data_IF_192635791098
#
_entry.id   IF_192635791098
#
_cell.length_a   1.000
_cell.length_b   1.000
_cell.length_c   1.000
_cell.angle_alpha   90.00
_cell.angle_beta   90.00
_cell.angle_gamma   90.00
#
_symmetry.space_group_name_H-M   'P 1'
#
loop_
_entity.id
_entity.type
_entity.pdbx_description
1 polymer ?
#
# COMPACT_ATOMS: atom_id res chain seq x y z
N UNK A 1 22.18 -26.92 -31.18
CA UNK A 1 22.11 -28.65 -30.81
C UNK A 1 21.68 -27.70 -29.33
N UNK A 2 22.10 -27.29 -27.95
CA UNK A 2 21.66 -27.21 -26.44
C UNK A 2 20.46 -25.93 -26.75
N UNK A 3 20.09 -24.81 -27.74
CA UNK A 3 19.56 -23.83 -27.90
C UNK A 3 18.09 -24.30 -28.29
N UNK A 4 18.47 -25.14 -29.76
CA UNK A 4 17.16 -25.97 -30.26
C UNK A 4 16.35 -26.81 -29.74
N UNK A 5 16.85 -27.53 -28.32
CA UNK A 5 16.59 -28.57 -27.57
C UNK A 5 16.15 -27.97 -26.35
N UNK A 6 16.55 -26.82 -25.95
CA UNK A 6 15.83 -25.80 -25.24
C UNK A 6 14.70 -25.04 -25.86
N UNK A 7 14.79 -24.54 -27.15
CA UNK A 7 14.10 -23.98 -27.57
C UNK A 7 12.37 -24.60 -28.01
N UNK A 8 12.69 -25.92 -28.48
CA UNK A 8 11.70 -27.42 -28.74
C UNK A 8 11.52 -28.12 -27.35
N UNK A 9 12.41 -28.09 -26.09
CA UNK A 9 11.69 -28.39 -25.05
C UNK A 9 10.78 -27.29 -24.62
N UNK A 10 11.46 -26.09 -24.76
CA UNK A 10 10.22 -25.01 -23.59
C UNK A 10 9.01 -24.87 -25.05
N UNK A 11 9.11 -25.24 -26.17
CA UNK A 11 7.91 -24.98 -26.85
C UNK A 11 6.88 -25.97 -26.66
N UNK A 12 7.38 -27.12 -26.29
CA UNK A 12 6.60 -28.48 -26.24
C UNK A 12 6.33 -28.49 -24.52
N UNK A 13 6.79 -28.06 -23.59
CA UNK A 13 6.81 -28.19 -21.80
C UNK A 13 6.56 -27.01 -21.61
N UNK A 14 6.36 -25.93 -21.99
CA UNK A 14 6.62 -24.56 -21.25
C UNK A 14 5.07 -24.48 -20.67
N UNK A 15 3.98 -24.63 -20.99
CA UNK A 15 2.69 -24.35 -20.72
C UNK A 15 2.32 -25.42 -19.66
N UNK A 16 3.09 -26.88 -19.76
CA UNK A 16 3.17 -27.78 -18.51
C UNK A 16 3.68 -27.44 -17.46
N UNK A 17 4.75 -26.29 -17.36
CA UNK A 17 5.41 -26.22 -16.09
C UNK A 17 5.38 -25.11 -15.39
N UNK A 18 4.10 -24.13 -16.17
CA UNK A 18 3.56 -22.77 -15.50
C UNK A 18 2.92 -23.04 -14.24
N UNK A 19 2.06 -24.16 -14.40
CA UNK A 19 1.64 -24.62 -12.89
C UNK A 19 2.97 -24.95 -11.70
N UNK A 20 3.56 -25.12 -12.02
CA UNK A 20 5.07 -25.55 -11.01
C UNK A 20 5.76 -23.69 -10.82
N UNK A 21 5.84 -23.13 -11.41
CA UNK A 21 6.65 -21.63 -11.80
C UNK A 21 5.34 -20.72 -10.82
N UNK A 22 4.59 -20.80 -10.91
CA UNK A 22 3.63 -20.37 -10.22
C UNK A 22 3.13 -20.72 -8.79
N UNK A 23 2.96 -22.15 -8.10
CA UNK A 23 3.43 -22.37 -6.90
C UNK A 23 4.63 -21.91 -6.51
N UNK A 24 5.78 -22.33 -7.01
CA UNK A 24 7.00 -21.62 -6.79
C UNK A 24 7.10 -20.42 -6.48
N UNK A 25 6.56 -19.47 -7.35
CA UNK A 25 6.45 -18.43 -7.27
C UNK A 25 5.53 -17.43 -5.77
N UNK A 26 3.93 -18.02 -5.77
CA UNK A 26 3.75 -18.22 -4.24
C UNK A 26 3.84 -18.41 -3.23
N UNK A 27 5.10 -19.82 -2.90
CA UNK A 27 5.69 -20.29 -2.05
C UNK A 27 7.05 -19.37 -1.54
N UNK A 28 7.58 -18.59 -2.43
CA UNK A 28 8.65 -18.06 -2.57
C UNK A 28 8.21 -16.37 -1.78
N UNK A 29 6.83 -15.97 -2.38
CA UNK A 29 6.24 -14.95 -2.02
C UNK A 29 6.49 -14.86 -0.49
N UNK A 30 5.53 -16.22 0.16
CA UNK A 30 5.38 -16.38 1.66
C UNK A 30 6.46 -16.78 2.07
N UNK A 31 7.69 -16.81 1.75
CA UNK A 31 8.66 -17.31 1.96
C UNK A 31 9.48 -15.76 2.27
N UNK A 32 9.48 -14.73 1.51
CA UNK A 32 10.06 -13.35 1.61
C UNK A 32 10.42 -13.27 3.24
N UNK A 33 9.17 -13.25 3.73
CA UNK A 33 9.72 -12.57 5.02
C UNK A 33 10.95 -13.18 5.93
N UNK A 34 10.74 -14.47 5.69
CA UNK A 34 11.76 -15.41 6.42
C UNK A 34 13.20 -15.23 5.55
N UNK A 35 13.35 -14.93 4.28
CA UNK A 35 14.76 -14.48 3.49
C UNK A 35 15.20 -13.40 4.11
N UNK A 36 16.20 -13.83 5.51
CA UNK A 36 17.09 -12.51 5.57
C UNK A 36 18.02 -12.09 4.45
N UNK A 37 18.16 -10.99 4.35
CA UNK A 37 19.41 -10.30 4.14
C UNK A 37 20.33 -10.54 4.88
N UNK A 38 21.46 -10.65 5.00
CA UNK A 38 22.89 -10.93 5.46
C UNK A 38 23.67 -9.47 5.78
N UNK A 39 23.15 -8.49 4.77
CA UNK A 39 24.27 -7.25 4.79
C UNK A 39 23.14 -6.19 4.52
N UNK A 40 22.55 -5.49 5.38
CA UNK A 40 21.93 -3.82 4.98
C UNK A 40 22.17 -3.07 4.42
N UNK A 41 22.91 -2.99 3.46
CA UNK A 41 23.85 -1.73 3.28
C UNK A 41 22.84 -0.84 2.76
N UNK A 42 21.93 -0.42 4.33
CA UNK A 42 21.66 1.31 3.91
C UNK A 42 23.01 2.04 4.50
N UNK A 43 23.14 3.24 3.10
CA UNK A 43 24.39 3.69 3.10
C UNK A 43 24.78 4.26 4.23
N UNK A 44 25.72 3.68 4.52
CA UNK A 44 26.71 3.88 6.01
C UNK A 44 26.70 5.44 6.74
N UNK A 45 26.34 6.51 5.66
CA UNK A 45 26.24 7.47 5.17
C UNK A 45 24.50 8.12 5.80
N UNK A 46 23.81 7.50 5.90
CA UNK A 46 22.39 7.39 6.20
C UNK A 46 22.23 7.08 7.66
N UNK A 47 22.48 6.10 8.06
CA UNK A 47 22.37 5.48 9.38
C UNK A 47 22.99 6.47 10.46
N UNK A 48 24.09 6.91 10.02
CA UNK A 48 24.56 8.44 10.80
C UNK A 48 23.89 9.71 10.96
N UNK A 49 22.75 10.16 10.07
CA UNK A 49 22.29 10.62 9.81
C UNK A 49 20.67 10.90 10.43
N UNK A 50 20.39 9.17 9.97
CA UNK A 50 18.99 8.98 10.89
C UNK A 50 18.67 9.10 12.50
N UNK A 51 19.72 9.89 12.96
CA UNK A 51 19.40 9.94 14.47
C UNK A 51 20.51 11.37 14.71
N UNK A 52 19.75 12.39 13.62
CA UNK A 52 20.63 13.55 13.83
C UNK A 52 19.84 13.92 15.68
N UNK A 53 21.45 14.27 16.38
CA UNK A 53 20.99 14.45 17.87
C UNK A 53 20.01 16.15 18.02
N UNK A 54 18.96 15.82 17.96
CA UNK A 54 18.08 16.92 18.68
C UNK A 54 18.13 17.46 19.98
N UNK A 55 18.38 18.41 20.73
CA UNK A 55 18.19 18.81 21.86
C UNK A 55 16.90 19.82 21.85
N UNK A 56 15.89 19.44 22.40
CA UNK A 56 14.36 20.43 22.18
C UNK A 56 14.47 21.01 23.76
N UNK A 57 14.96 20.63 24.88
CA UNK A 57 15.20 21.44 25.79
C UNK A 57 13.79 20.71 26.52
N UNK A 58 13.16 21.51 27.55
CA UNK A 58 11.94 20.83 28.35
C UNK A 58 10.83 21.94 27.45
N UNK A 59 9.82 21.13 26.75
CA UNK A 59 9.24 21.91 25.78
C UNK A 59 7.50 22.05 26.65
N UNK A 60 7.54 21.55 28.32
CA UNK A 60 6.17 21.33 28.86
C UNK A 60 5.61 22.83 28.95
N UNK A 61 6.51 24.45 29.31
CA UNK A 61 6.19 24.75 29.62
C UNK A 61 6.31 26.06 28.26
N UNK A 62 6.15 25.49 27.32
CA UNK A 62 5.73 26.23 25.79
C UNK A 62 4.37 25.34 25.13
N UNK A 63 3.67 24.37 26.11
CA UNK A 63 2.54 23.49 25.57
C UNK A 63 1.16 24.30 26.17
N UNK A 64 0.94 24.74 24.79
CA UNK A 64 -0.30 25.86 24.44
C UNK A 64 -1.49 25.56 23.11
N UNK A 65 -2.68 24.66 23.56
CA UNK A 65 -3.52 24.96 22.58
C UNK A 65 -4.05 26.01 21.72
N UNK A 66 -3.68 26.90 22.03
CA UNK A 66 -4.16 27.88 21.41
C UNK A 66 -3.85 28.10 19.42
N UNK A 67 -4.27 28.57 19.03
CA UNK A 67 -4.17 28.96 17.75
C UNK A 67 -4.22 30.31 17.21
N UNK A 68 -3.38 31.22 17.23
CA UNK A 68 -3.10 32.77 17.29
C UNK A 68 -3.24 33.12 16.07
N UNK A 69 -2.42 32.43 14.64
CA UNK A 69 -2.35 32.36 13.36
C UNK A 69 -2.65 31.14 12.56
N UNK A 70 -4.01 31.24 11.52
CA UNK A 70 -3.94 30.16 10.94
C UNK A 70 -2.76 29.41 10.21
N UNK A 71 -1.74 30.23 9.79
CA UNK A 71 -0.02 29.65 9.24
C UNK A 71 0.69 30.54 10.07
N UNK A 72 2.27 29.85 10.39
CA UNK A 72 3.28 30.54 10.99
C UNK A 72 4.81 29.75 10.16
N UNK A 73 5.38 30.87 9.76
CA UNK A 73 6.79 30.26 9.21
C UNK A 73 7.52 30.85 10.16
N UNK A 74 8.33 29.93 10.67
CA UNK A 74 9.50 29.79 11.49
C UNK A 74 10.73 29.76 10.62
N UNK A 75 11.54 30.79 10.18
CA UNK A 75 12.54 30.78 9.70
C UNK A 75 13.92 30.04 9.80
N UNK A 76 14.71 29.14 9.49
CA UNK A 76 16.06 28.33 9.57
C UNK A 76 17.35 29.08 9.84
N UNK A 77 17.29 30.23 9.73
CA UNK A 77 18.24 31.41 9.54
C UNK A 77 19.66 31.07 8.82
N UNK A 78 19.55 29.35 8.37
CA UNK A 78 21.01 29.50 7.43
C UNK A 78 20.45 28.93 5.58
N UNK A 79 19.23 28.91 5.55
CA UNK A 79 18.26 28.38 4.58
C UNK A 79 18.56 29.41 3.27
N UNK A 80 19.60 28.88 2.15
CA UNK A 80 19.86 29.44 1.03
C UNK A 80 18.82 30.02 0.00
N UNK A 81 17.16 29.47 0.41
CA UNK A 81 16.23 29.88 -0.57
C UNK A 81 14.84 29.67 -0.37
N UNK A 82 14.06 29.53 -0.91
CA UNK A 82 12.61 28.94 -0.84
C UNK A 82 11.76 27.68 -0.23
N UNK A 83 12.57 26.77 0.55
CA UNK A 83 12.13 25.83 0.29
C UNK A 83 11.51 25.41 2.13
N UNK A 84 10.77 24.76 2.13
CA UNK A 84 10.36 24.80 3.29
C UNK A 84 9.77 23.31 3.70
N UNK A 85 9.74 23.02 5.15
CA UNK A 85 9.40 21.80 5.26
C UNK A 85 7.61 21.94 6.06
N UNK A 86 6.65 21.91 5.15
CA UNK A 86 5.28 21.73 5.87
C UNK A 86 4.67 21.10 7.13
N UNK A 87 3.98 21.39 8.08
CA UNK A 87 3.52 21.43 9.24
C UNK A 87 2.12 21.49 8.87
N UNK A 88 1.52 20.24 9.05
CA UNK A 88 -0.11 20.51 8.97
C UNK A 88 -0.42 19.87 10.41
N UNK A 89 -1.30 21.02 11.26
CA UNK A 89 -1.57 20.82 12.49
C UNK A 89 -3.09 21.20 12.71
N UNK A 90 -3.69 18.99 12.70
CA UNK A 90 -4.83 19.43 12.92
C UNK A 90 -5.86 20.13 14.30
N UNK A 91 -6.71 21.16 14.57
CA UNK A 91 -7.00 21.88 15.22
C UNK A 91 -8.02 21.05 15.70
N UNK A 92 -8.75 20.35 15.73
CA UNK A 92 -9.79 19.13 16.77
C UNK A 92 -9.04 18.38 17.42
N UNK A 93 -7.75 18.17 17.59
CA UNK A 93 -6.97 17.66 18.69
C UNK A 93 -5.72 18.88 19.38
N UNK A 94 -6.32 19.47 20.40
CA UNK A 94 -5.41 20.46 21.19
C UNK A 94 -4.27 19.86 21.72
N UNK A 95 -3.81 18.63 21.71
CA UNK A 95 -2.66 17.93 22.00
C UNK A 95 -1.74 18.16 20.54
N UNK A 96 -2.40 18.37 19.35
CA UNK A 96 -1.75 18.70 18.49
C UNK A 96 -1.06 20.63 18.20
N UNK A 97 -1.95 21.07 18.62
CA UNK A 97 -1.89 22.56 18.66
C UNK A 97 -0.89 22.49 19.71
N UNK A 98 -0.94 22.19 21.22
CA UNK A 98 0.24 22.16 22.17
C UNK A 98 1.62 22.05 21.79
N UNK A 99 1.22 20.67 20.93
CA UNK A 99 3.06 20.58 20.56
C UNK A 99 3.14 21.18 19.49
N UNK A 100 2.22 21.64 18.48
CA UNK A 100 3.28 22.55 17.41
C UNK A 100 3.55 24.23 17.80
N UNK A 101 2.98 24.68 18.88
CA UNK A 101 2.83 25.63 19.66
C UNK A 101 4.50 25.89 20.05
N UNK A 102 4.73 24.59 21.23
CA UNK A 102 6.25 24.29 21.48
C UNK A 102 7.01 24.67 20.65
N UNK A 103 7.14 23.59 19.95
CA UNK A 103 7.66 23.10 18.59
C UNK A 103 8.49 24.31 17.81
N UNK A 104 7.26 25.42 17.73
CA UNK A 104 7.69 27.19 16.68
C UNK A 104 8.46 27.68 17.79
N UNK A 105 8.41 27.35 19.32
CA UNK A 105 9.40 28.10 20.50
C UNK A 105 10.83 27.42 19.86
N UNK A 106 10.73 25.97 20.37
CA UNK A 106 12.16 25.33 19.79
C UNK A 106 12.91 25.82 19.15
N UNK A 107 11.89 26.21 17.40
CA UNK A 107 12.85 26.46 16.34
C UNK A 107 13.17 27.69 16.61
N UNK A 108 12.50 28.62 16.73
CA UNK A 108 12.98 30.11 17.30
C UNK A 108 14.22 29.99 17.83
N UNK A 109 14.29 29.12 19.33
CA UNK A 109 15.85 29.64 19.61
C UNK A 109 16.64 28.44 19.26
N UNK A 110 16.66 27.60 18.35
CA UNK A 110 17.86 26.99 17.43
C UNK A 110 18.52 28.42 16.76
N UNK A 111 19.82 28.40 16.27
CA UNK A 111 20.59 29.02 15.53
C UNK A 111 20.73 28.64 14.27
N UNK A 112 20.27 27.22 13.99
CA UNK A 112 20.70 26.61 12.67
C UNK A 112 19.26 25.33 12.39
N UNK A 113 18.78 25.95 11.79
CA UNK A 113 17.82 24.77 10.81
C UNK A 113 18.86 25.23 9.37
N UNK A 114 18.40 24.07 8.45
CA UNK A 114 19.04 23.92 7.15
C UNK A 114 17.53 24.66 6.10
N UNK A 115 16.41 24.40 6.09
CA UNK A 115 14.92 24.94 5.56
C UNK A 115 14.31 25.67 6.75
N UNK A 116 13.49 26.04 6.00
CA UNK A 116 12.08 27.03 6.72
C UNK A 116 10.85 25.96 7.11
N UNK A 117 10.37 26.23 8.22
CA UNK A 117 9.12 25.27 8.73
C UNK A 117 8.08 26.43 8.63
N UNK A 118 7.10 25.43 8.30
CA UNK A 118 5.61 26.94 7.81
C UNK A 118 4.42 25.56 8.41
N UNK A 119 4.04 25.75 9.71
CA UNK A 119 2.90 24.89 9.87
C UNK A 119 1.35 26.14 9.54
N UNK A 120 0.61 24.86 9.57
CA UNK A 120 -0.71 25.08 9.12
C UNK A 120 -1.50 24.89 9.77
N UNK A 121 -2.50 25.84 10.80
CA UNK A 121 -3.31 25.31 11.78
C UNK A 121 -4.65 24.66 11.00
N UNK A 122 -5.14 23.23 10.59
CA UNK A 122 -6.42 23.23 9.52
C UNK A 122 -6.98 22.47 10.35
N UNK A 123 -8.38 21.92 9.84
CA UNK A 123 -10.00 21.61 10.61
C UNK A 123 -9.34 20.14 9.67
N UNK A 124 -9.94 18.93 10.15
CA UNK A 124 -9.95 17.78 9.84
C UNK A 124 -10.74 17.21 8.93
N UNK A 125 -11.91 18.24 8.62
CA UNK A 125 -13.64 18.47 7.86
C UNK A 125 -12.99 19.54 6.64
N UNK A 126 -11.70 20.24 6.21
CA UNK A 126 -11.45 20.89 5.24
C UNK A 126 -10.74 20.27 4.16
N UNK A 127 -10.52 20.61 3.33
CA UNK A 127 -9.28 20.45 2.25
C UNK A 127 -8.52 21.24 2.69
N UNK A 128 -6.63 20.51 2.76
CA UNK A 128 -5.62 21.26 3.32
C UNK A 128 -5.44 22.02 2.41
N UNK A 129 -4.71 22.81 2.68
CA UNK A 129 -4.22 24.11 2.07
C UNK A 129 -2.73 23.28 1.18
N UNK A 130 -2.74 24.02 -0.02
CA UNK A 130 -1.40 23.53 -0.78
C UNK A 130 -0.30 24.82 -0.46
N UNK A 131 1.04 24.55 0.23
CA UNK A 131 2.15 25.37 0.31
C UNK A 131 2.20 26.19 -1.12
N UNK A 132 1.87 27.42 -1.36
CA UNK A 132 3.13 28.37 -2.52
C UNK A 132 4.25 28.50 -2.64
N UNK A 133 5.36 27.47 -1.91
CA UNK A 133 6.11 27.50 -1.79
C UNK A 133 6.95 25.82 -1.91
N UNK A 134 8.42 25.88 -2.58
CA UNK A 134 8.35 24.80 -2.84
C UNK A 134 8.66 23.67 -1.41
N UNK A 135 8.11 22.77 -1.28
CA UNK A 135 8.00 21.92 0.10
C UNK A 135 8.35 20.92 -0.32
N UNK A 136 9.58 20.37 0.79
CA UNK A 136 10.58 19.08 0.29
C UNK A 136 9.77 18.22 0.85
N UNK A 137 8.96 17.89 1.95
CA UNK A 137 8.35 17.24 2.80
C UNK A 137 7.17 17.76 3.48
N UNK A 138 5.79 17.27 3.77
CA UNK A 138 4.92 17.68 4.22
C UNK A 138 5.02 16.92 5.83
N UNK A 139 4.46 17.24 6.88
CA UNK A 139 4.72 16.51 8.25
C UNK A 139 3.20 16.86 8.72
N UNK A 140 2.00 15.57 9.09
CA UNK A 140 0.85 16.06 9.67
C UNK A 140 0.88 15.44 11.17
N UNK A 141 0.27 16.20 12.08
CA UNK A 141 -0.12 15.68 13.49
C UNK A 141 -1.66 15.81 13.69
N UNK A 142 -1.83 14.81 14.19
CA UNK A 142 -3.13 14.44 14.06
C UNK A 142 -3.17 13.51 15.54
N UNK A 143 -2.45 14.16 16.75
CA UNK A 143 -2.83 14.05 18.37
C UNK A 143 -3.62 14.35 19.07
N UNK A 144 -4.16 13.34 19.21
CA UNK A 144 -5.28 13.32 20.48
C UNK A 144 -4.95 13.44 22.17
N UNK A 145 -3.67 12.93 22.10
CA UNK A 145 -3.10 12.92 23.34
C UNK A 145 -1.20 12.80 23.23
N UNK A 146 -0.44 13.60 23.89
CA UNK A 146 0.95 13.77 24.06
C UNK A 146 1.97 13.03 25.18
N UNK A 147 0.68 12.31 25.52
CA UNK A 147 0.56 11.71 27.38
C UNK A 147 0.03 9.41 26.96
N UNK A 148 0.22 9.35 25.69
CA UNK A 148 0.33 7.98 25.03
C UNK A 148 2.01 7.35 24.68
N UNK A 149 2.38 6.36 24.87
CA UNK A 149 3.42 5.45 23.70
C UNK A 149 3.36 5.17 22.82
N UNK A 150 1.64 4.84 22.32
CA UNK A 150 1.29 4.01 21.06
C UNK A 150 1.10 5.25 20.21
N UNK A 151 1.52 5.11 18.93
CA UNK A 151 1.48 6.50 18.21
C UNK A 151 1.64 5.63 16.68
N UNK A 152 0.80 6.07 15.81
CA UNK A 152 0.71 5.66 14.69
C UNK A 152 1.19 6.57 13.65
N UNK A 153 1.49 5.83 12.75
CA UNK A 153 2.40 6.51 11.34
C UNK A 153 1.38 6.03 10.29
N UNK A 154 1.21 7.10 9.08
CA UNK A 154 1.17 7.00 8.13
C UNK A 154 1.77 7.98 7.06
N UNK A 155 1.97 7.41 5.50
CA UNK A 155 2.92 7.61 5.07
C UNK A 155 2.61 8.13 2.99
N UNK A 156 2.79 8.98 2.84
CA UNK A 156 2.42 9.18 1.28
C UNK A 156 3.28 10.04 0.62
N UNK A 157 3.85 8.91 -0.58
CA UNK A 157 4.75 9.58 -1.29
C UNK A 157 4.47 10.31 -2.48
N UNK A 158 5.07 11.38 -3.00
CA UNK A 158 4.29 12.31 -4.05
C UNK A 158 3.01 11.78 -5.15
N UNK A 159 3.01 10.37 -5.37
CA UNK A 159 2.54 10.17 -6.42
C UNK A 159 0.91 9.92 -5.56
N UNK A 160 0.89 10.23 -4.54
CA UNK A 160 -0.52 9.85 -3.40
C UNK A 160 -0.51 8.62 -2.95
N UNK A 161 0.09 7.92 -3.24
CA UNK A 161 0.59 6.58 -2.86
C UNK A 161 1.00 6.29 -1.82
N UNK A 162 0.58 5.19 -1.02
CA UNK A 162 1.69 4.64 0.42
C UNK A 162 3.18 4.44 -0.48
N UNK A 163 4.36 4.90 -0.10
CA UNK A 163 5.51 4.78 -0.52
C UNK A 163 6.29 3.46 -0.75
N UNK A 164 7.60 2.61 -0.99
CA UNK A 164 8.06 1.49 -0.66
C UNK A 164 8.23 1.63 1.12
N UNK A 165 8.00 0.53 1.46
CA UNK A 165 7.69 0.55 2.84
C UNK A 165 9.28 1.06 3.54
N UNK A 166 9.98 0.86 2.38
CA UNK A 166 11.47 1.71 3.63
C UNK A 166 11.12 3.29 4.56
N UNK A 167 10.72 3.92 3.85
CA UNK A 167 10.34 5.08 3.84
C UNK A 167 9.66 5.53 6.01
N UNK A 168 8.35 3.96 5.37
CA UNK A 168 7.66 3.99 6.91
C UNK A 168 8.20 3.31 7.83
N UNK A 169 9.21 2.23 7.56
CA UNK A 169 10.55 1.40 8.64
C UNK A 169 11.29 2.37 8.84
N UNK A 170 12.07 3.19 8.41
CA UNK A 170 12.61 4.25 8.56
C UNK A 170 11.99 5.03 10.00
N UNK A 171 10.86 5.70 9.63
CA UNK A 171 9.95 6.26 10.27
C UNK A 171 9.71 5.49 11.87
N UNK A 172 9.51 4.30 11.73
CA UNK A 172 9.32 3.38 12.79
C UNK A 172 10.61 3.12 13.83
N UNK A 173 11.74 2.94 13.03
CA UNK A 173 12.44 2.87 13.72
C UNK A 173 12.99 4.36 14.33
N UNK A 174 12.91 5.10 14.19
CA UNK A 174 12.64 6.35 14.73
C UNK A 174 11.59 6.35 15.63
N UNK A 175 10.41 5.95 15.98
CA UNK A 175 9.55 6.14 17.06
C UNK A 175 10.01 5.18 17.91
N UNK A 176 10.46 3.98 17.92
CA UNK A 176 11.07 3.12 18.63
C UNK A 176 12.43 3.53 19.34
N UNK A 177 13.29 4.13 18.55
CA UNK A 177 14.70 4.39 19.54
C UNK A 177 14.22 5.96 20.33
N UNK A 178 12.75 6.25 19.99
CA UNK A 178 12.68 7.29 21.19
C UNK A 178 11.74 6.62 22.02
N UNK A 179 11.39 5.69 22.31
CA UNK A 179 10.30 4.68 23.03
C UNK A 179 9.03 4.70 22.80
N UNK A 180 8.29 4.93 21.81
CA UNK A 180 7.24 4.70 21.63
C UNK A 180 7.16 3.80 20.62
N UNK A 181 5.50 2.89 20.74
CA UNK A 181 5.16 1.83 19.82
C UNK A 181 4.36 2.48 18.84
N UNK A 182 5.26 2.33 17.69
CA UNK A 182 4.28 2.99 16.94
C UNK A 182 3.80 1.82 15.89
N UNK A 183 2.81 2.03 15.46
CA UNK A 183 1.74 1.53 13.94
C UNK A 183 1.68 2.24 12.99
N UNK A 184 1.74 1.22 12.12
CA UNK A 184 1.53 1.75 10.51
C UNK A 184 -0.06 2.30 9.78
N UNK A 185 -1.01 1.93 11.12
CA UNK A 185 -2.49 1.89 10.24
C UNK A 185 -3.05 2.99 11.00
N UNK A 186 -3.10 4.06 10.26
CA UNK A 186 -4.12 5.33 11.25
C UNK A 186 -5.02 4.98 11.02
N UNK A 187 -5.70 4.68 10.26
CA UNK A 187 -7.10 4.60 9.50
C UNK A 187 -7.79 2.86 10.32
N UNK A 188 -6.85 2.00 10.75
CA UNK A 188 -7.66 0.86 11.37
C UNK A 188 -7.53 0.60 13.30
N UNK A 189 -8.33 -0.06 13.16
CA UNK A 189 -7.94 -0.10 15.15
C UNK A 189 -7.25 -0.73 14.98
N UNK A 190 -6.41 -0.71 15.88
CA UNK A 190 -5.22 -1.94 16.23
C UNK A 190 -5.65 -3.36 16.36
N UNK A 191 -4.89 -4.16 15.85
CA UNK A 191 -4.63 -5.24 15.98
C UNK A 191 -3.89 -6.48 16.85
N UNK A 192 -3.82 -7.35 17.17
CA UNK A 192 -2.57 -7.78 17.77
C UNK A 192 -1.50 -8.45 16.81
N UNK A 193 -1.93 -8.45 15.69
CA UNK A 193 -1.21 -8.86 14.47
C UNK A 193 -0.29 -7.63 13.67
N UNK A 194 -0.56 -6.70 14.46
CA UNK A 194 0.12 -5.69 13.80
C UNK A 194 1.31 -4.72 14.56
N UNK A 195 1.52 -5.80 15.37
CA UNK A 195 2.79 -5.55 16.25
C UNK A 195 4.34 -5.78 15.69
N UNK A 196 4.97 -4.69 15.61
CA UNK A 196 6.08 -5.28 14.58
C UNK A 196 6.97 -6.29 14.82
N UNK A 197 7.35 -7.02 16.10
CA UNK A 197 7.57 -8.48 16.41
C UNK A 197 7.40 -9.33 15.79
N UNK A 198 5.94 -9.39 14.63
CA UNK A 198 5.63 -10.19 14.60
C UNK A 198 5.41 -10.27 12.70
N UNK A 199 6.58 -10.12 12.38
CA UNK A 199 7.04 -9.77 10.70
C UNK A 199 6.51 -10.28 10.00
N UNK A 200 6.13 -11.17 9.53
CA UNK A 200 5.23 -12.00 8.56
C UNK A 200 3.82 -11.05 8.39
N UNK A 201 2.97 -10.83 9.76
CA UNK A 201 1.54 -10.29 10.13
C UNK A 201 1.80 -8.67 9.92
N UNK A 202 2.78 -8.27 10.26
CA UNK A 202 3.18 -6.79 10.16
C UNK A 202 3.43 -6.46 8.94
N UNK A 203 3.67 -6.88 7.71
CA UNK A 203 4.16 -7.19 6.52
C UNK A 203 2.83 -7.30 5.72
N UNK A 204 1.86 -7.94 5.99
CA UNK A 204 0.88 -7.91 5.29
C UNK A 204 0.02 -7.18 5.44
N UNK A 205 -0.64 -6.92 6.87
CA UNK A 205 -1.19 -5.58 7.52
C UNK A 205 -0.89 -4.48 7.14
N UNK A 206 0.41 -3.81 6.56
CA UNK A 206 0.55 -3.04 6.16
C UNK A 206 0.01 -2.70 4.24
N UNK A 207 0.50 -4.03 3.55
CA UNK A 207 0.16 -4.53 2.27
C UNK A 207 -1.35 -4.14 2.32
N UNK A 208 -2.28 -4.57 3.17
CA UNK A 208 -3.82 -4.43 3.31
C UNK A 208 -4.25 -3.06 3.18
N UNK A 209 -3.62 -2.84 3.77
CA UNK A 209 -4.18 -1.14 4.37
C UNK A 209 -3.27 -0.05 3.43
N UNK A 210 -2.27 -0.23 2.58
CA UNK A 210 -2.15 0.54 1.12
C UNK A 210 -3.18 0.19 0.04
N UNK A 211 -3.69 -1.14 0.09
CA UNK A 211 -5.06 -1.11 -0.63
C UNK A 211 -5.96 -0.37 -0.34
N UNK A 212 -6.44 -0.21 0.44
CA UNK A 212 -7.75 0.54 1.45
C UNK A 212 -7.91 1.63 1.63
N UNK A 213 -6.42 2.22 1.31
CA UNK A 213 -6.05 3.97 1.17
C UNK A 213 -7.13 4.52 0.86
N UNK A 214 -7.90 3.99 -0.79
CA UNK A 214 -8.33 4.67 -1.60
C UNK A 214 -9.71 5.31 -1.53
N UNK A 215 -10.36 4.02 -0.23
CA UNK A 215 -11.78 3.63 -0.32
C UNK A 215 -12.00 4.80 0.55
N UNK A 216 -11.51 5.21 1.71
CA UNK A 216 -11.69 5.90 2.87
C UNK A 216 -10.30 6.96 3.16
N UNK A 217 -10.52 7.72 2.42
CA UNK A 217 -9.22 8.89 2.25
C UNK A 217 -9.21 9.88 3.62
N UNK A 218 -8.43 10.18 4.14
CA UNK A 218 -8.33 11.09 5.20
C UNK A 218 -8.27 12.57 4.55
N UNK A 219 -8.48 13.51 4.95
CA UNK A 219 -7.95 14.92 4.55
C UNK A 219 -6.73 15.05 3.68
N UNK A 220 -5.70 14.70 4.55
CA UNK A 220 -4.33 15.04 4.56
C UNK A 220 -4.10 14.12 2.81
N UNK A 221 -4.77 12.81 2.68
CA UNK A 221 -4.15 12.07 1.49
C UNK A 221 -4.65 13.13 0.46
N UNK A 222 -5.27 14.31 0.61
CA UNK A 222 -5.71 15.11 -0.79
C UNK A 222 -4.50 15.93 -0.85
N UNK A 223 -4.12 16.47 -0.09
CA UNK A 223 -3.03 17.37 -0.23
C UNK A 223 -2.25 16.86 -1.51
N UNK A 224 -2.51 18.08 -2.28
CA UNK A 224 -1.96 17.43 -3.89
C UNK A 224 -0.50 16.92 -3.95
N UNK A 225 -0.53 15.98 -3.45
CA UNK A 225 1.36 14.91 -3.39
C UNK A 225 2.06 15.01 -4.38
N UNK A 226 1.43 15.28 -5.77
CA UNK A 226 2.14 15.85 -7.05
C UNK A 226 3.81 15.98 -7.02
N UNK A 227 4.23 16.44 -6.22
CA UNK A 227 5.47 16.90 -5.76
C UNK A 227 6.16 16.44 -4.34
N UNK A 228 4.97 16.20 -3.38
CA UNK A 228 5.15 16.52 -2.00
C UNK A 228 5.28 14.67 -1.39
N UNK A 229 6.32 14.46 -0.31
CA UNK A 229 6.44 13.56 0.57
C UNK A 229 5.44 13.90 1.73
N UNK A 230 4.59 13.11 2.39
CA UNK A 230 4.10 13.17 3.34
C UNK A 230 4.15 12.06 4.59
N UNK A 231 4.23 13.02 5.93
CA UNK A 231 4.04 11.74 7.31
C UNK A 231 3.13 12.29 8.13
N UNK A 232 2.20 11.37 8.29
CA UNK A 232 1.22 11.76 9.34
C UNK A 232 1.88 11.14 11.00
N UNK A 233 1.50 11.36 11.42
CA UNK A 233 1.30 11.16 13.07
C UNK A 233 0.32 11.34 13.39
N UNK A 234 -0.58 10.07 14.30
CA UNK A 234 -1.75 10.26 15.02
C UNK A 234 -1.59 9.53 16.20
N UNK A 235 -2.22 10.20 17.30
CA UNK A 235 -2.20 9.09 18.73
C UNK A 235 -3.94 8.44 18.75
N UNK A 236 -4.25 7.52 18.58
CA UNK A 236 -5.42 6.80 18.65
C UNK A 236 -6.01 7.05 19.85
N UNK A 237 -7.14 7.90 19.69
CA UNK A 237 -8.08 8.07 20.94
C UNK A 237 -8.97 6.94 21.30
N UNK A 238 -8.43 5.73 21.11
CA UNK A 238 -9.06 4.54 21.92
C UNK A 238 -7.96 3.57 22.75
N UNK A 239 -6.53 3.98 22.58
CA UNK A 239 -5.72 3.60 23.48
C UNK A 239 -5.03 5.11 24.37
N UNK A 240 -6.32 5.88 24.67
CA UNK A 240 -6.20 6.66 25.97
C UNK A 240 -6.69 5.49 27.19
N UNK A 241 -5.47 4.28 27.12
CA UNK A 241 -5.14 3.68 28.69
C UNK A 241 -5.88 4.46 29.79
N UNK A 242 -6.70 4.37 30.75
CA UNK A 242 -6.57 4.90 32.08
C UNK A 242 -5.26 4.90 32.24
N UNK A 243 -4.34 5.56 31.76
CA UNK A 243 -3.01 5.18 32.60
C UNK A 243 -3.05 6.34 33.67
N UNK A 244 -3.32 5.87 34.90
CA UNK A 244 -2.93 6.62 36.04
C UNK A 244 -1.71 7.25 36.35
N UNK A 245 -0.78 7.18 35.91
CA UNK A 245 0.76 7.32 35.80
C UNK A 245 1.17 8.07 34.73
N UNK A 246 0.65 9.52 34.72
CA UNK A 246 0.84 10.09 33.10
C UNK A 246 2.51 10.34 33.56
N UNK A 247 3.59 9.77 32.33
CA UNK A 247 5.02 10.05 32.24
C UNK A 247 5.44 11.25 31.72
N UNK A 248 5.44 12.20 32.92
CA UNK A 248 5.70 14.00 32.46
C UNK A 248 6.28 13.77 31.25
N UNK A 249 7.41 13.17 31.41
CA UNK A 249 8.50 13.32 29.69
C UNK A 249 8.20 12.90 28.09
N UNK A 250 6.91 12.80 28.45
CA UNK A 250 6.38 12.32 26.97
C UNK A 250 6.14 12.98 26.12
N UNK A 251 5.42 14.66 26.48
CA UNK A 251 5.68 15.58 25.74
C UNK A 251 6.86 15.94 25.12
N UNK A 252 7.79 15.67 26.34
CA UNK A 252 9.20 16.08 25.83
C UNK A 252 9.90 15.22 24.53
N UNK A 253 9.46 13.66 24.67
CA UNK A 253 9.84 12.85 23.96
C UNK A 253 9.54 13.01 22.66
N UNK A 254 8.13 13.51 22.26
CA UNK A 254 7.46 13.77 21.25
C UNK A 254 7.67 14.96 20.63
N UNK A 255 8.44 16.03 20.83
CA UNK A 255 9.02 17.66 20.45
C UNK A 255 10.28 16.81 20.42
N UNK A 256 10.92 15.69 20.79
CA UNK A 256 11.71 15.54 20.28
C UNK A 256 12.10 15.00 19.22
N UNK A 257 11.08 13.82 18.58
CA UNK A 257 10.70 13.42 17.92
C UNK A 257 10.72 13.89 16.46
N UNK A 258 9.54 14.72 16.93
CA UNK A 258 9.08 16.05 15.80
C UNK A 258 10.18 16.62 15.30
N UNK A 259 10.74 16.86 16.26
CA UNK A 259 12.05 17.98 15.52
C UNK A 259 13.24 17.20 14.94
N UNK A 260 13.33 15.45 15.19
CA UNK A 260 14.38 14.62 14.52
C UNK A 260 13.87 14.81 13.18
N UNK A 261 12.22 14.44 13.17
CA UNK A 261 11.81 14.05 11.69
C UNK A 261 11.96 15.79 10.92
N UNK A 262 12.11 16.54 11.25
CA UNK A 262 11.74 17.88 10.33
C UNK A 262 13.07 17.99 10.18
N UNK A 263 14.51 17.80 10.92
CA UNK A 263 15.36 18.14 10.62
C UNK A 263 16.33 16.92 9.40
N UNK A 264 15.58 15.72 9.91
CA UNK A 264 15.67 14.60 8.86
C UNK A 264 15.44 14.88 7.58
N UNK A 265 13.90 15.31 7.50
CA UNK A 265 12.80 15.69 6.16
C UNK A 265 13.88 16.91 5.27
N UNK A 266 15.25 17.03 5.97
CA UNK A 266 15.58 18.22 5.02
C UNK A 266 16.68 17.90 3.77
N UNK A 267 17.17 16.16 4.20
CA UNK A 267 18.13 15.84 3.89
C UNK A 267 17.70 14.67 2.97
N UNK A 268 16.48 14.20 3.22
CA UNK A 268 15.68 12.92 2.79
C UNK A 268 15.09 12.77 1.40
N UNK A 269 14.68 13.65 0.26
CA UNK A 269 14.57 13.38 -0.65
C UNK A 269 15.29 13.28 -1.60
N UNK A 270 16.48 13.40 -1.76
CA UNK A 270 17.67 13.40 -2.71
C UNK A 270 18.26 11.88 -2.02
N UNK A 271 18.09 11.50 -1.18
CA UNK A 271 18.80 10.53 -0.43
C UNK A 271 17.86 9.23 -0.58
N UNK A 272 16.24 9.13 -0.54
CA UNK A 272 15.68 8.36 -0.84
C UNK A 272 15.29 7.93 -2.03
N UNK A 273 15.64 9.00 -3.04
CA UNK A 273 15.39 8.90 -4.41
C UNK A 273 16.66 7.42 -4.74
N UNK A 274 17.96 7.30 -4.09
CA UNK A 274 19.18 6.65 -4.57
C UNK A 274 18.53 5.42 -3.46
N UNK A 275 18.11 5.49 -3.03
CA UNK A 275 18.27 4.43 -1.37
C UNK A 275 17.40 3.06 -2.04
N UNK A 276 16.25 3.40 -2.91
CA UNK A 276 15.14 2.14 -3.34
C UNK A 276 15.58 1.46 -4.28
N UNK A 277 16.36 1.51 -4.52
CA UNK A 277 17.07 -0.02 -6.00
C UNK A 277 17.77 -1.01 -5.42
N UNK A 278 17.61 -1.65 -4.27
CA UNK A 278 18.43 -2.55 -3.83
C UNK A 278 17.70 -3.65 -2.68
N UNK A 279 16.73 -3.12 -2.17
CA UNK A 279 16.46 -4.04 -0.77
C UNK A 279 14.96 -3.75 -0.70
N UNK A 280 14.17 -4.35 -0.39
CA UNK A 280 12.49 -4.46 0.34
C UNK A 280 12.48 -4.65 1.60
N UNK A 281 12.71 -3.87 2.87
CA UNK A 281 12.14 -4.38 4.32
C UNK A 281 11.10 -5.34 4.62
N UNK A 282 11.16 -5.99 5.28
CA UNK A 282 9.75 -7.17 5.38
C UNK A 282 9.25 -6.50 6.88
N UNK A 283 10.21 -6.42 7.58
CA UNK A 283 9.95 -5.24 9.32
C UNK A 283 10.73 -4.19 9.38
N UNK A 284 11.01 -3.85 10.55
CA UNK A 284 11.99 -3.02 11.09
C UNK A 284 13.38 -3.05 11.08
N UNK A 285 13.69 -4.32 11.19
CA UNK A 285 14.82 -5.01 11.48
C UNK A 285 14.92 -6.33 10.12
N UNK A 286 14.65 -6.74 9.05
CA UNK A 286 14.27 -7.47 8.34
C UNK A 286 14.14 -6.86 7.10
N UNK A 287 15.33 -7.01 6.08
CA UNK A 287 15.30 -6.64 4.53
C UNK A 287 15.29 -8.23 3.86
N UNK A 288 14.86 -7.86 2.40
CA UNK A 288 14.69 -9.08 1.46
C UNK A 288 15.13 -8.27 0.62
N UNK A 289 16.32 -8.67 -0.46
CA UNK A 289 16.98 -7.82 -2.25
C UNK A 289 15.59 -7.49 -2.95
N UNK A 290 15.56 -6.50 -3.47
CA UNK A 290 14.38 -6.16 -4.26
C UNK A 290 14.51 -6.96 -5.32
N UNK A 291 15.68 -7.44 -5.77
CA UNK A 291 15.75 -8.80 -6.93
C UNK A 291 14.91 -9.51 -7.03
N UNK A 292 15.36 -9.89 -5.76
CA UNK A 292 14.35 -11.40 -5.03
C UNK A 292 12.84 -11.22 -4.98
N UNK A 293 12.22 -9.92 -4.54
CA UNK A 293 10.99 -9.47 -4.71
C UNK A 293 10.51 -9.83 -6.49
N UNK A 294 11.56 -9.09 -6.87
CA UNK A 294 11.20 -8.60 -8.34
C UNK A 294 11.42 -10.01 -9.39
N UNK A 295 12.39 -10.49 -8.88
CA UNK A 295 12.44 -12.30 -9.65
C UNK A 295 11.37 -12.88 -8.95
N UNK A 296 10.44 -13.02 -7.98
CA UNK A 296 9.45 -13.47 -7.69
C UNK A 296 8.08 -13.36 -8.54
N UNK A 297 8.32 -12.09 -8.47
CA UNK A 297 6.98 -11.55 -9.35
C UNK A 297 7.31 -11.98 -10.78
N UNK A 298 8.77 -11.18 -11.37
CA UNK A 298 8.89 -11.84 -12.95
C UNK A 298 8.44 -13.24 -13.14
N UNK A 299 8.74 -14.15 -12.23
CA UNK A 299 8.47 -15.78 -12.44
C UNK A 299 6.93 -15.97 -12.56
N UNK A 300 6.50 -15.39 -11.42
CA UNK A 300 4.63 -15.19 -11.52
C UNK A 300 4.10 -14.75 -12.91
N UNK A 301 4.85 -13.55 -12.96
CA UNK A 301 4.09 -12.93 -14.26
C UNK A 301 4.64 -13.72 -15.63
N UNK A 302 5.41 -14.49 -15.45
CA UNK A 302 6.07 -14.99 -16.67
C UNK A 302 5.65 -16.00 -16.86
N UNK A 303 5.01 -17.07 -16.17
CA UNK A 303 4.40 -18.22 -16.10
C UNK A 303 2.82 -17.90 -16.45
N UNK A 304 2.41 -17.08 -15.95
CA UNK A 304 1.06 -16.35 -16.90
C UNK A 304 0.92 -16.17 -18.07
N UNK A 305 2.23 -15.40 -18.58
CA UNK A 305 2.65 -15.03 -20.20
C UNK A 305 2.82 -16.68 -20.35
N UNK A 306 3.70 -17.11 -20.47
CA UNK A 306 3.94 -18.67 -21.16
C UNK A 306 2.53 -19.55 -21.54
N UNK A 307 1.62 -19.53 -20.25
CA UNK A 307 0.40 -20.11 -20.06
C UNK A 307 -0.71 -19.20 -20.95
N UNK A 308 -0.61 -17.69 -21.09
CA UNK A 308 -1.89 -17.27 -22.14
C UNK A 308 -1.38 -17.17 -23.48
N UNK A 309 0.19 -17.30 -23.58
CA UNK A 309 0.62 -17.56 -25.23
C UNK A 309 1.12 -18.48 -25.57
N UNK A 310 0.76 -20.09 -24.91
CA UNK A 310 0.45 -21.29 -25.45
C UNK A 310 -0.55 -21.48 -25.68
N UNK A 311 -2.28 -20.61 -24.81
CA UNK A 311 -3.12 -20.89 -25.29
C UNK A 311 -3.31 -20.09 -26.28
N UNK A 312 -3.23 -18.86 -26.85
CA UNK A 312 -2.97 -18.18 -27.79
C UNK A 312 -2.69 -18.83 -28.80
N UNK A 313 -1.21 -19.71 -28.89
CA UNK A 313 -0.64 -20.24 -30.63
C UNK A 313 -1.85 -20.95 -30.77
N UNK A 314 -3.00 -21.88 -30.32
CA UNK A 314 -3.95 -22.97 -30.64
C UNK A 314 -5.05 -22.15 -30.99
N UNK A 315 -5.43 -20.69 -31.12
CA UNK A 315 -6.18 -20.14 -31.09
C UNK A 315 -6.36 -19.11 -32.80
N UNK A 316 -7.21 -18.89 -33.56
CA UNK A 316 -7.21 -18.21 -34.61
C UNK A 316 -8.51 -17.20 -33.83
N UNK A 317 -8.47 -16.19 -32.73
CA UNK A 317 -9.76 -15.63 -32.15
C UNK A 317 -9.34 -13.91 -32.67
N UNK A 318 -10.85 -13.10 -32.75
CA UNK A 318 -11.17 -11.68 -32.40
C UNK A 318 -11.33 -11.75 -30.54
N UNK A 319 -10.72 -10.55 -30.50
CA UNK A 319 -10.72 -9.94 -29.21
C UNK A 319 -12.08 -8.83 -28.44
N UNK A 320 -13.10 -8.80 -29.69
CA UNK A 320 -13.43 -7.10 -29.94
C UNK A 320 -15.06 -8.05 -28.74
N UNK A 321 -15.92 -9.01 -29.04
CA UNK A 321 -17.47 -8.74 -28.35
C UNK A 321 -16.98 -9.66 -26.49
N UNK A 322 -15.89 -10.01 -26.31
CA UNK A 322 -15.45 -10.54 -25.37
C UNK A 322 -14.88 -9.19 -23.97
N UNK A 323 -14.09 -8.27 -24.14
CA UNK A 323 -14.06 -6.97 -23.89
C UNK A 323 -15.38 -6.77 -23.56
N UNK A 324 -16.21 -6.67 -23.95
CA UNK A 324 -17.39 -5.47 -23.46
C UNK A 324 -18.01 -6.82 -22.84
N UNK A 325 -18.70 -7.56 -22.77
CA UNK A 325 -18.65 -8.38 -21.41
C UNK A 325 -18.07 -8.63 -19.83
N UNK A 326 -16.68 -8.42 -20.48
CA UNK A 326 -15.70 -8.45 -19.12
C UNK A 326 -15.88 -7.00 -18.42
N UNK A 327 -16.37 -5.83 -19.24
CA UNK A 327 -16.13 -4.34 -18.85
C UNK A 327 -17.98 -4.15 -18.13
N UNK A 328 -19.07 -4.98 -18.53
CA UNK A 328 -20.11 -4.76 -17.99
C UNK A 328 -20.51 -5.49 -16.95
N UNK A 329 -19.43 -6.48 -16.69
CA UNK A 329 -19.50 -7.64 -15.27
C UNK A 329 -19.47 -6.67 -13.91
N UNK A 330 -18.67 -5.67 -13.81
CA UNK A 330 -19.12 -4.92 -12.67
C UNK A 330 -19.79 -4.31 -12.68
N UNK A 331 -20.43 -3.42 -13.50
CA UNK A 331 -21.40 -2.68 -13.64
C UNK A 331 -22.56 -2.91 -13.53
N UNK A 332 -22.96 -4.58 -14.34
CA UNK A 332 -24.21 -4.89 -14.09
C UNK A 332 -23.98 -5.72 -12.42
N UNK A 333 -23.11 -6.32 -11.35
CA UNK A 333 -22.79 -6.44 -10.15
C UNK A 333 -23.45 -5.08 -9.46
N UNK A 334 -22.61 -4.04 -9.36
CA UNK A 334 -23.12 -2.88 -8.53
C UNK A 334 -24.40 -2.17 -8.85
N UNK A 335 -24.46 -2.62 -9.67
CA UNK A 335 -26.47 -1.75 -10.22
C UNK A 335 -27.12 -3.14 -9.26
N UNK A 336 -26.96 -4.06 -9.26
CA UNK A 336 -27.60 -5.00 -8.89
C UNK A 336 -27.30 -5.16 -7.42
N UNK A 337 -26.82 -4.73 -6.53
CA UNK A 337 -26.37 -4.27 -5.10
C UNK A 337 -27.03 -3.00 -4.76
N UNK A 338 -27.28 -1.85 -5.84
CA UNK A 338 -27.79 -0.74 -4.93
C UNK A 338 -29.24 -1.48 -5.04
N UNK A 339 -29.89 -2.14 -5.82
CA UNK A 339 -30.89 -2.34 -6.09
C UNK A 339 -31.46 -3.08 -5.06
N UNK A 340 -31.08 -4.15 -4.74
CA UNK A 340 -31.34 -5.35 -4.25
C UNK A 340 -30.27 -6.25 -2.93
N UNK A 341 -29.36 -5.36 -3.13
CA UNK A 341 -28.06 -5.84 -1.85
C UNK A 341 -27.33 -7.22 -2.22
N UNK A 342 -26.93 -7.76 -1.80
CA UNK A 342 -25.81 -9.10 -1.59
C UNK A 342 -26.38 -10.27 -2.96
N UNK A 343 -27.73 -10.40 -2.61
CA UNK A 343 -28.47 -11.46 -3.19
C UNK A 343 -29.13 -11.55 -4.62
N UNK A 344 -29.23 -10.05 -4.66
CA UNK A 344 -29.36 -9.78 -6.81
C UNK A 344 -27.49 -9.83 -6.96
N UNK A 345 -26.80 -9.15 -6.50
CA UNK A 345 -25.00 -9.53 -6.71
C UNK A 345 -24.94 -11.08 -6.63
N UNK A 346 -25.46 -12.23 -6.52
CA UNK A 346 -25.37 -13.43 -6.38
C UNK A 346 -25.94 -14.00 -7.49
N UNK A 347 -27.63 -13.13 -7.87
CA UNK A 347 -28.06 -13.41 -9.19
C UNK A 347 -27.48 -13.43 -10.02
N UNK A 348 -27.25 -11.70 -10.44
CA UNK A 348 -26.56 -11.16 -11.65
C UNK A 348 -25.08 -11.93 -11.88
N UNK A 349 -24.43 -12.40 -10.85
CA UNK A 349 -22.88 -13.22 -10.73
C UNK A 349 -23.44 -14.65 -11.57
N UNK A 350 -24.54 -14.94 -11.39
CA UNK A 350 -25.01 -16.43 -12.09
C UNK A 350 -25.37 -15.89 -13.24
N UNK A 351 -25.96 -15.00 -13.60
CA UNK A 351 -26.55 -14.61 -14.70
C UNK A 351 -25.30 -14.23 -15.91
N UNK A 352 -24.18 -13.25 -15.33
CA UNK A 352 -23.25 -13.48 -16.00
C UNK A 352 -22.55 -14.29 -16.27
N UNK A 353 -22.25 -15.52 -15.35
CA UNK A 353 -21.58 -16.37 -15.29
C UNK A 353 -22.30 -17.55 -16.79
N UNK A 354 -23.55 -17.87 -16.73
CA UNK A 354 -24.30 -18.18 -17.57
C UNK A 354 -24.25 -17.30 -18.96
N UNK A 355 -24.62 -16.01 -19.46
CA UNK A 355 -23.59 -15.20 -20.42
C UNK A 355 -22.38 -15.66 -20.77
N UNK A 356 -21.82 -15.48 -20.05
CA UNK A 356 -20.15 -15.75 -20.36
C UNK A 356 -19.69 -17.53 -20.81
N UNK A 357 -20.72 -18.27 -20.38
CA UNK A 357 -20.66 -19.09 -20.86
C UNK A 357 -20.59 -19.76 -22.07
N UNK A 358 -22.17 -18.60 -22.85
CA UNK A 358 -22.64 -18.99 -24.30
C UNK A 358 -21.63 -18.01 -25.30
N UNK A 359 -21.31 -16.92 -24.62
CA UNK A 359 -19.84 -16.25 -25.84
C UNK A 359 -18.55 -16.49 -25.26
N UNK A 360 -17.84 -17.14 -24.31
CA UNK A 360 -16.65 -17.87 -24.02
C UNK A 360 -16.60 -19.67 -24.51
N UNK A 361 -17.67 -19.85 -25.20
CA UNK A 361 -17.59 -21.21 -25.40
C UNK A 361 -16.48 -21.30 -26.97
N UNK A 362 -16.70 -19.97 -27.78
CA UNK A 362 -16.04 -19.63 -28.88
C UNK A 362 -14.09 -19.12 -28.65
N UNK A 363 -13.87 -19.10 -27.58
CA UNK A 363 -12.73 -18.38 -27.20
C UNK A 363 -11.52 -18.92 -26.03
N UNK A 364 -10.63 -18.99 -26.55
CA UNK A 364 -9.86 -19.48 -25.36
C UNK A 364 -9.13 -18.75 -24.48
N UNK A 365 -8.77 -19.28 -23.55
CA UNK A 365 -8.51 -18.30 -22.26
C UNK A 365 -7.39 -17.45 -22.19
N UNK A 366 -6.59 -18.61 -23.20
CA UNK A 366 -4.83 -17.23 -23.21
C UNK A 366 -4.64 -16.33 -23.16
N UNK A 367 -6.11 -15.78 -24.25
CA UNK A 367 -5.65 -14.23 -24.52
C UNK A 367 -6.05 -12.94 -23.72
N UNK A 368 -7.13 -13.87 -22.76
CA UNK A 368 -7.50 -12.60 -21.23
C UNK A 368 -5.95 -13.13 -20.55
N UNK A 369 -5.31 -13.93 -20.53
CA UNK A 369 -4.22 -14.14 -19.41
C UNK A 369 -2.84 -13.35 -19.83
N UNK A 370 -3.19 -13.07 -21.11
CA UNK A 370 -1.80 -12.17 -21.75
C UNK A 370 -2.34 -10.90 -20.84
N UNK A 371 -3.67 -10.01 -20.61
CA UNK A 371 -3.90 -8.66 -20.92
C UNK A 371 -3.91 -8.78 -19.15
N UNK A 372 -4.30 -9.70 -18.81
CA UNK A 372 -4.54 -9.81 -17.21
C UNK A 372 -2.66 -9.52 -16.20
N UNK A 373 -1.58 -10.47 -17.23
CA UNK A 373 -0.66 -9.98 -17.36
C UNK A 373 0.47 -9.35 -17.58
N UNK A 374 -0.02 -8.41 -18.75
CA UNK A 374 0.46 -7.02 -18.98
C UNK A 374 -0.08 -5.87 -17.83
N UNK A 375 -1.20 -5.55 -17.61
CA UNK A 375 -1.99 -4.98 -16.66
C UNK A 375 -1.20 -5.44 -15.07
N UNK A 376 -0.75 -6.52 -14.84
CA UNK A 376 0.04 -6.88 -13.26
C UNK A 376 1.24 -6.47 -13.38
N UNK A 377 2.28 -6.47 -15.01
CA UNK A 377 3.72 -5.95 -14.78
C UNK A 377 3.70 -4.76 -14.39
N UNK A 378 2.50 -3.65 -15.07
CA UNK A 378 2.40 -2.34 -15.26
C UNK A 378 2.72 -2.07 -13.55
N UNK A 379 1.12 -2.73 -13.23
CA UNK A 379 1.13 -2.03 -11.57
C UNK A 379 1.92 -2.49 -10.85
N UNK A 380 3.63 -3.38 -10.85
CA UNK A 380 3.78 -4.00 -9.69
C UNK A 380 4.57 -2.44 -9.75
N UNK A 381 5.02 -1.82 -11.33
CA UNK A 381 5.67 -0.63 -11.33
C UNK A 381 5.10 0.03 -10.51
N UNK A 382 3.87 0.65 -10.52
CA UNK A 382 2.94 1.74 -10.32
C UNK A 382 2.41 1.68 -8.94
N UNK A 383 2.33 0.49 -8.02
CA UNK A 383 1.86 0.04 -6.62
C UNK A 383 2.01 -0.81 -5.97
N UNK A 384 3.26 -1.00 -5.74
CA UNK A 384 4.21 -2.36 -5.59
C UNK A 384 2.87 -3.50 -4.38
N UNK A 385 2.21 -2.68 -3.28
CA UNK A 385 1.22 -3.79 -2.42
C UNK A 385 0.36 -4.18 -3.72
N UNK A 386 -0.37 -3.01 -4.40
CA UNK A 386 -1.25 -3.51 -5.20
C UNK A 386 -1.22 -4.68 -6.19
N UNK A 387 0.43 -5.08 -6.46
CA UNK A 387 0.85 -5.84 -7.49
C UNK A 387 1.08 -6.69 -6.83
N UNK A 388 1.55 -7.12 -4.89
CA UNK A 388 1.84 -7.70 -4.39
C UNK A 388 0.30 -8.59 -4.58
N UNK A 389 -0.36 -8.60 -3.63
CA UNK A 389 -1.39 -8.74 -2.98
C UNK A 389 -2.75 -8.99 -4.01
N UNK A 390 -3.06 -8.16 -4.92
CA UNK A 390 -3.64 -8.48 -5.70
C UNK A 390 -3.69 -9.10 -6.95
N UNK A 391 -2.13 -8.95 -7.41
CA UNK A 391 -1.44 -9.79 -8.76
C UNK A 391 -1.70 -11.34 -8.02
N UNK A 392 -1.09 -11.40 -6.72
CA UNK A 392 -1.38 -12.49 -6.19
C UNK A 392 -2.72 -13.34 -6.37
N UNK A 393 -3.90 -12.61 -6.00
CA UNK A 393 -5.02 -13.68 -6.11
C UNK A 393 -5.21 -13.67 -7.66
N UNK A 394 -5.09 -12.41 -8.52
CA UNK A 394 -5.54 -12.66 -9.76
C UNK A 394 -4.73 -14.01 -10.35
N UNK A 395 -3.55 -14.32 -9.95
CA UNK A 395 -2.80 -15.30 -11.07
C UNK A 395 -3.25 -16.57 -9.98
N UNK A 396 -3.55 -16.70 -9.08
CA UNK A 396 -4.14 -17.43 -8.65
C UNK A 396 -5.38 -18.26 -9.01
N UNK A 397 -6.35 -16.49 -8.86
CA UNK A 397 -7.89 -17.29 -10.01
C UNK A 397 -7.33 -17.63 -11.69
N UNK A 398 -6.80 -16.90 -11.85
CA UNK A 398 -5.77 -17.66 -13.58
C UNK A 398 -5.41 -18.62 -13.66
N UNK A 399 -5.44 -19.26 -12.62
CA UNK A 399 -4.07 -20.71 -12.53
C UNK A 399 -5.13 -21.91 -12.63
N UNK A 400 -6.86 -21.57 -11.58
CA UNK A 400 -7.35 -22.24 -12.06
C UNK A 400 -8.42 -22.53 -13.57
N UNK A 401 -8.25 -20.82 -14.04
CA UNK A 401 -8.42 -20.73 -15.41
C UNK A 401 -8.04 -21.58 -16.63
N UNK A 402 -6.75 -22.59 -16.39
CA UNK A 402 -6.11 -23.02 -17.32
C UNK A 402 -6.96 -24.34 -17.59
N UNK A 403 -6.88 -24.80 -19.14
CA UNK A 403 -7.70 -25.66 -19.85
C UNK A 403 -6.74 -26.64 -19.45
N UNK A 404 -5.51 -27.38 -18.77
CA UNK A 404 -4.76 -28.30 -18.89
C UNK A 404 -5.72 -28.86 -17.02
N UNK A 405 -6.12 -27.70 -16.01
CA UNK A 405 -7.38 -27.91 -14.96
C UNK A 405 -8.64 -28.13 -15.28
N UNK A 406 -9.08 -28.57 -16.31
CA UNK A 406 -10.55 -28.77 -16.55
C UNK A 406 -11.14 -29.94 -15.59
N UNK A 407 -10.62 -30.74 -15.39
CA UNK A 407 -11.20 -31.90 -13.92
C UNK A 407 -12.06 -31.21 -13.32
N UNK A 408 -12.85 -32.32 -13.11
CA UNK A 408 -14.55 -31.96 -12.01
C UNK A 408 -13.82 -31.08 -10.53
N UNK A 409 -12.69 -31.73 -10.15
CA UNK A 409 -12.12 -31.53 -8.79
C UNK A 409 -11.81 -30.22 -8.67
N UNK A 410 -10.76 -30.06 -9.93
CA UNK A 410 -10.08 -28.55 -10.09
C UNK A 410 -10.94 -27.00 -10.57
N UNK A 411 -12.05 -27.14 -10.89
CA UNK A 411 -12.95 -26.76 -11.45
C UNK A 411 -13.57 -26.00 -9.80
N UNK A 412 -14.19 -27.06 -9.06
CA UNK A 412 -15.08 -26.88 -8.19
C UNK A 412 -13.82 -25.99 -7.13
N UNK A 413 -12.72 -26.85 -6.65
CA UNK A 413 -11.66 -25.76 -5.64
C UNK A 413 -11.16 -24.31 -6.38
N UNK A 414 -11.30 -24.41 -7.68
CA UNK A 414 -11.22 -23.44 -8.13
C UNK A 414 -12.25 -22.17 -8.26
N UNK A 415 -13.13 -22.53 -8.65
CA UNK A 415 -14.72 -21.74 -8.12
C UNK A 415 -14.69 -21.19 -6.33
N UNK A 416 -14.26 -21.85 -5.42
CA UNK A 416 -14.35 -21.82 -4.60
C UNK A 416 -13.19 -20.57 -3.85
N UNK A 417 -11.84 -20.64 -4.02
CA UNK A 417 -10.40 -20.12 -4.07
C UNK A 417 -11.24 -19.08 -4.67
N UNK A 418 -11.57 -18.64 -6.15
CA UNK A 418 -12.14 -17.50 -6.72
C UNK A 418 -12.72 -16.96 -5.93
N UNK A 419 -13.56 -17.32 -5.55
CA UNK A 419 -14.93 -16.78 -4.84
C UNK A 419 -14.53 -16.49 -3.48
N UNK A 420 -13.51 -17.25 -2.80
CA UNK A 420 -12.97 -16.56 -1.61
C UNK A 420 -11.99 -15.51 -1.75
N UNK A 421 -11.36 -15.41 -2.76
CA UNK A 421 -10.45 -13.90 -2.78
C UNK A 421 -10.84 -13.02 -2.79
N UNK A 422 -11.96 -13.26 -3.97
CA UNK A 422 -13.42 -11.94 -4.46
C UNK A 422 -13.77 -11.37 -2.64
N UNK A 423 -14.20 -12.43 -1.57
CA UNK A 423 -15.02 -12.18 -0.60
C UNK A 423 -13.87 -11.61 0.07
N UNK A 424 -12.93 -11.57 0.03
CA UNK A 424 -11.22 -11.22 0.95
C UNK A 424 -10.89 -9.92 0.70
N UNK A 425 -11.09 -9.25 -0.72
CA UNK A 425 -10.69 -8.00 -1.15
C UNK A 425 -12.31 -7.33 -1.05
N UNK A 426 -13.56 -7.51 -1.10
CA UNK A 426 -14.80 -6.79 -1.15
C UNK A 426 -15.59 -6.51 0.16
N UNK A 427 -15.58 -7.95 1.37
CA UNK A 427 -15.99 -7.58 2.45
C UNK A 427 -14.77 -7.32 3.70
N UNK A 428 -13.30 -7.79 3.49
CA UNK A 428 -12.16 -7.84 4.32
C UNK A 428 -11.32 -6.73 4.45
N UNK A 429 -11.45 -6.41 2.67
CA UNK A 429 -10.72 -5.57 2.45
C UNK A 429 -11.79 -4.04 2.12
N UNK A 430 -12.88 -4.13 2.05
CA UNK A 430 -13.96 -3.20 1.86
C UNK A 430 -13.69 -2.34 1.02
N UNK A 431 -13.29 -3.24 -0.36
CA UNK A 431 -12.93 -2.05 -2.03
C UNK A 431 -14.55 -2.44 -2.36
N UNK A 432 -14.76 -1.43 -2.98
CA UNK A 432 -15.81 -2.03 -4.05
C UNK A 432 -16.21 -2.70 -5.21
N UNK A 433 -17.32 -3.27 -5.38
CA UNK A 433 -17.28 -4.23 -6.73
C UNK A 433 -17.47 -3.22 -7.88
N UNK A 434 -17.52 -2.29 -7.87
CA UNK A 434 -16.79 -0.62 -8.54
C UNK A 434 -16.22 0.08 -8.34
N UNK A 435 -15.32 0.63 -8.53
CA UNK A 435 -14.87 1.54 -7.67
C UNK A 435 -13.59 2.04 -9.29
N UNK A 436 -13.73 3.77 -9.21
CA UNK A 436 -12.03 4.22 -10.11
C UNK A 436 -12.00 4.95 -9.22
N UNK A 437 -11.85 5.38 -7.78
CA UNK A 437 -11.56 5.95 -6.75
C UNK A 437 -9.29 5.86 -7.10
N UNK A 438 -8.90 4.89 -7.10
CA UNK A 438 -7.99 4.16 -7.07
C UNK A 438 -7.75 3.25 -8.16
N UNK A 439 -6.52 2.86 -7.83
CA UNK A 439 -5.63 1.59 -8.55
C UNK A 439 -5.77 0.31 -7.94
N UNK A 440 -6.14 0.29 -6.70
CA UNK A 440 -6.92 -0.94 -6.11
C UNK A 440 -8.27 -1.19 -6.44
N UNK A 441 -8.97 -0.16 -6.30
CA UNK A 441 -10.65 -0.50 -6.84
C UNK A 441 -10.77 -1.21 -8.58
N UNK A 442 -9.71 -0.30 -9.43
CA UNK A 442 -10.18 -0.60 -10.78
C UNK A 442 -9.14 -2.36 -10.63
N UNK A 443 -8.31 -2.40 -10.27
CA UNK A 443 -7.70 -4.05 -10.20
C UNK A 443 -8.99 -4.80 -9.49
N UNK A 444 -9.76 -4.30 -8.53
CA UNK A 444 -10.43 -5.40 -8.00
C UNK A 444 -11.72 -5.19 -9.01
N UNK A 445 -12.31 -4.49 -9.25
CA UNK A 445 -13.15 -4.16 -10.64
C UNK A 445 -13.44 -5.13 -12.01
N UNK A 446 -11.80 -4.62 -12.45
CA UNK A 446 -12.01 -5.81 -13.78
C UNK A 446 -10.93 -6.59 -13.87
N UNK A 447 -10.48 -6.86 -12.84
CA UNK A 447 -9.69 -8.06 -12.66
C UNK A 447 -10.21 -9.16 -11.89
N UNK A 448 -10.01 -9.02 -10.55
CA UNK A 448 -10.48 -9.89 -9.33
C UNK A 448 -11.87 -10.74 -9.23
N UNK A 449 -12.90 -9.41 -9.65
CA UNK A 449 -13.96 -9.72 -9.94
C UNK A 449 -14.50 -10.94 -10.77
N UNK A 450 -14.26 -10.03 -12.24
CA UNK A 450 -14.56 -10.73 -13.46
C UNK A 450 -13.85 -12.22 -14.01
N UNK A 451 -12.81 -12.01 -12.95
CA UNK A 451 -11.82 -13.89 -13.05
C UNK A 451 -12.86 -14.65 -12.34
N UNK A 452 -13.66 -14.56 -11.23
CA UNK A 452 -14.00 -14.91 -9.96
C UNK A 452 -15.90 -15.44 -11.01
N UNK A 453 -16.39 -14.71 -11.58
CA UNK A 453 -17.20 -14.71 -12.59
C UNK A 453 -17.47 -15.73 -13.04
N UNK A 454 -15.93 -15.63 -13.89
CA UNK A 454 -15.26 -16.79 -15.12
C UNK A 454 -15.54 -18.32 -14.72
N UNK A 455 -14.78 -17.94 -13.67
CA UNK A 455 -14.66 -19.56 -12.55
C UNK A 455 -15.67 -20.20 -11.85
N UNK A 456 -16.78 -19.53 -11.98
CA UNK A 456 -17.84 -19.45 -11.91
C UNK A 456 -19.02 -20.24 -13.50
N UNK A 457 -18.83 -19.88 -14.45
CA UNK A 457 -18.86 -20.35 -15.81
C UNK A 457 -18.63 -21.62 -15.96
N UNK A 458 -17.45 -21.83 -15.51
CA UNK A 458 -16.98 -23.36 -16.11
C UNK A 458 -17.60 -24.37 -14.58
N UNK A 459 -17.55 -24.51 -13.50
CA UNK A 459 -18.70 -24.62 -12.59
C UNK A 459 -19.73 -25.44 -13.23
N UNK A 460 -21.13 -23.85 -13.64
CA UNK A 460 -22.06 -24.14 -14.29
C UNK A 460 -22.27 -24.96 -15.37
N UNK A 461 -20.72 -25.17 -16.49
CA UNK A 461 -20.81 -25.62 -17.62
C UNK A 461 -20.87 -27.12 -17.29
N UNK A 462 -20.58 -27.48 -15.81
CA UNK A 462 -20.43 -29.00 -15.63
C UNK A 462 -21.31 -29.62 -14.68
N UNK A 463 -21.85 -28.82 -15.07
CA UNK A 463 -23.35 -28.88 -13.59
C UNK A 463 -24.60 -29.34 -14.58
N UNK A 464 -24.70 -28.47 -15.84
CA UNK A 464 -25.43 -28.61 -17.72
C UNK A 464 -24.87 -28.63 -18.29
#
# INVERSE_FOLDING_TARGET
MLREALFKGARHHGGKLAPFFLLLGIGMLCLLPVLHSQKIYIDENAVGQMRPSVKTGPVTAYLDPTVHWPQRLVRGRRSPGSEIVAVYVNIDYPASVSLANALIEVIRHRKTLACDVQFYFVNSTEEWPVPKAYTRAALVLNLSTLYNQHVCIDTLGENGIQPNQDYTNSALQFFTANGFVPSYLCQRRHRSTDDPRFGFWHYWAYLETSLQLSTRPQPWHTIPTHSINTIAISSDPSYSEDSTLSDSQLPDKFARLVMQIIVSLNGLEEKFHHSTFVWLPVSPWIYVEYDHAQFCTILFVASIFSTAYSDYQLSDVSITPLGLTLLVTPVAAAAAFQVAGWWAVAAVSVALSMLFRLFMAYVHSGVLFGFNAIVLCLMIILQPACGLVAGAAAAIQVFFLQEALRNRFAIVVGTVVSSALVYYFIYHLQLPLIGVGGISELFVSFVIYPNAVWSGSRLLSLLY
#
